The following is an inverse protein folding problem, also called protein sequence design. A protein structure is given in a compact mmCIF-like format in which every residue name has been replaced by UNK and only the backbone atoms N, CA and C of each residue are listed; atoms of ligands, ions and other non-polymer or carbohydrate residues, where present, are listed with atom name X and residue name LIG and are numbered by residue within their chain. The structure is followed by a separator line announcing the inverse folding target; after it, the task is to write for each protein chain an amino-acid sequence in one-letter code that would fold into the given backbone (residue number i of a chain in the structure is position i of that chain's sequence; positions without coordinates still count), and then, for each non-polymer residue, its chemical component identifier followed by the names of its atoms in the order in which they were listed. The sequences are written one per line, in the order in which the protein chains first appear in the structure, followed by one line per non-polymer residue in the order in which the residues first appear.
data_IF_756605811077
#
_entry.id   IF_756605811077
#
_cell.length_a   1.000
_cell.length_b   1.000
_cell.length_c   1.000
_cell.angle_alpha   90.00
_cell.angle_beta   90.00
_cell.angle_gamma   90.00
#
_symmetry.space_group_name_H-M   'P 1'
#
loop_
_entity.id
_entity.type
_entity.pdbx_description
1 polymer ?
#
# COMPACT_ATOMS: atom_id res chain seq x y z
N UNK A 1 -19.31 -5.59 -21.40
CA UNK A 1 -20.05 -5.87 -20.18
C UNK A 1 -19.70 -4.37 -19.71
N UNK A 2 -19.24 -3.25 -19.69
CA UNK A 2 -19.12 -1.87 -19.35
C UNK A 2 -19.65 -1.10 -19.97
N UNK A 3 -19.40 -1.22 -21.90
CA UNK A 3 -20.19 -0.57 -22.75
C UNK A 3 -21.58 -0.87 -22.76
N UNK A 4 -22.03 -1.80 -22.58
CA UNK A 4 -23.69 -2.42 -22.16
C UNK A 4 -24.13 -1.67 -21.67
N UNK A 5 -23.66 -1.90 -20.00
CA UNK A 5 -23.91 -1.09 -19.19
C UNK A 5 -24.23 0.05 -18.92
N UNK A 6 -23.17 0.85 -19.67
CA UNK A 6 -23.22 2.40 -20.02
C UNK A 6 -24.45 2.80 -21.27
N UNK A 7 -24.75 1.80 -22.40
CA UNK A 7 -25.34 2.03 -23.20
C UNK A 7 -27.40 1.91 -22.64
N UNK A 8 -27.27 1.12 -21.69
CA UNK A 8 -28.21 0.83 -20.75
C UNK A 8 -28.62 2.11 -19.94
N UNK A 9 -28.17 2.13 -19.23
CA UNK A 9 -27.79 3.54 -18.18
C UNK A 9 -28.21 4.39 -18.74
N UNK A 10 -27.45 4.91 -20.16
CA UNK A 10 -27.79 6.50 -20.92
C UNK A 10 -28.95 6.37 -21.29
N UNK A 11 -29.93 4.98 -21.37
CA UNK A 11 -31.60 4.92 -22.04
C UNK A 11 -32.53 6.20 -21.12
N UNK A 12 -32.27 6.13 -20.13
CA UNK A 12 -33.10 7.20 -19.07
C UNK A 12 -32.36 7.98 -18.07
N UNK A 13 -30.59 7.88 -17.86
CA UNK A 13 -29.94 9.22 -17.34
C UNK A 13 -28.75 9.60 -17.97
N UNK A 14 -28.41 10.43 -17.02
CA UNK A 14 -26.78 10.93 -17.85
C UNK A 14 -25.62 11.17 -17.20
N UNK A 15 -24.64 11.22 -17.76
CA UNK A 15 -23.45 10.78 -16.93
C UNK A 15 -22.39 12.02 -16.48
N UNK A 16 -23.22 13.00 -16.44
CA UNK A 16 -22.80 14.91 -16.41
C UNK A 16 -23.10 14.45 -14.78
N UNK A 17 -23.57 14.22 -13.87
CA UNK A 17 -23.39 14.28 -12.44
C UNK A 17 -22.41 13.32 -11.99
N UNK A 18 -21.33 12.72 -12.66
CA UNK A 18 -20.47 11.89 -12.43
C UNK A 18 -19.30 12.30 -12.89
N UNK A 19 -18.88 13.66 -13.37
CA UNK A 19 -17.64 14.68 -13.80
C UNK A 19 -18.07 15.45 -12.93
N UNK A 20 -17.17 15.64 -11.50
CA UNK A 20 -17.84 16.23 -10.60
C UNK A 20 -16.60 17.69 -10.72
N UNK A 21 -15.56 17.71 -11.27
CA UNK A 21 -14.43 18.83 -11.60
C UNK A 21 -14.93 18.95 -13.39
N UNK A 22 -15.76 18.98 -13.89
CA UNK A 22 -16.33 19.53 -15.59
C UNK A 22 -14.98 19.42 -16.45
N UNK A 23 -14.16 18.68 -16.41
CA UNK A 23 -12.96 18.10 -17.26
C UNK A 23 -13.90 17.43 -18.45
N UNK A 24 -14.77 16.92 -18.65
CA UNK A 24 -15.08 16.13 -19.65
C UNK A 24 -15.57 14.58 -19.32
N UNK A 25 -14.98 14.12 -18.08
CA UNK A 25 -14.72 12.54 -18.01
C UNK A 25 -15.59 12.15 -17.16
N UNK A 26 -15.73 11.07 -16.83
CA UNK A 26 -16.65 10.33 -15.53
C UNK A 26 -15.49 10.23 -14.46
N UNK A 27 -15.53 10.96 -13.03
CA UNK A 27 -14.42 10.51 -12.01
C UNK A 27 -14.25 9.37 -11.83
N UNK A 28 -15.17 8.50 -11.26
CA UNK A 28 -14.98 7.20 -11.29
C UNK A 28 -16.31 6.02 -11.66
N UNK A 29 -15.96 4.76 -12.17
CA UNK A 29 -16.77 3.86 -12.28
C UNK A 29 -16.21 2.49 -11.45
N UNK A 30 -17.37 1.73 -11.07
CA UNK A 30 -17.21 0.52 -10.36
C UNK A 30 -18.24 0.24 -10.89
N UNK A 31 -17.55 -1.23 -11.58
CA UNK A 31 -18.66 -2.47 -12.39
C UNK A 31 -18.97 -3.27 -11.80
N UNK A 32 -20.04 -3.36 -10.90
CA UNK A 32 -19.87 -4.31 -9.75
C UNK A 32 -20.65 -5.78 -10.99
N UNK A 33 -20.81 -7.04 -10.86
CA UNK A 33 -20.69 -7.87 -12.01
C UNK A 33 -20.98 -9.38 -11.51
N UNK A 34 -22.12 -9.76 -11.44
CA UNK A 34 -22.76 -10.60 -10.87
C UNK A 34 -21.77 -12.18 -10.94
N UNK A 35 -22.13 -13.04 -9.61
CA UNK A 35 -20.82 -14.07 -9.01
C UNK A 35 -20.00 -13.48 -8.20
N UNK A 36 -18.79 -14.37 -8.44
CA UNK A 36 -17.90 -14.53 -7.29
C UNK A 36 -16.94 -13.68 -8.47
N UNK A 37 -15.62 -13.19 -7.83
CA UNK A 37 -14.47 -12.22 -8.22
C UNK A 37 -13.44 -13.67 -8.14
N UNK A 38 -13.09 -13.45 -9.13
CA UNK A 38 -11.59 -15.07 -9.92
C UNK A 38 -11.02 -14.61 -8.70
N UNK A 39 -10.87 -13.17 -7.81
CA UNK A 39 -9.25 -13.74 -6.77
C UNK A 39 -9.96 -14.68 -5.50
N UNK A 40 -11.19 -14.89 -5.33
CA UNK A 40 -11.52 -15.57 -4.16
C UNK A 40 -11.64 -17.53 -4.81
N UNK A 41 -11.75 -17.62 -6.08
CA UNK A 41 -11.72 -19.20 -6.56
C UNK A 41 -9.94 -19.74 -6.35
N UNK A 42 -10.31 -20.74 -5.22
CA UNK A 42 -9.42 -21.48 -4.90
C UNK A 42 -8.80 -22.60 -6.39
N UNK A 43 -9.67 -22.57 -6.84
CA UNK A 43 -9.56 -23.53 -8.00
C UNK A 43 -9.50 -23.10 -9.77
N UNK A 44 -8.16 -23.43 -9.84
CA UNK A 44 -7.31 -22.39 -10.83
C UNK A 44 -8.35 -23.01 -12.16
N UNK A 45 -8.92 -23.92 -12.53
CA UNK A 45 -9.71 -24.44 -13.31
C UNK A 45 -11.15 -23.30 -14.07
N UNK A 46 -11.65 -23.56 -12.61
CA UNK A 46 -12.82 -22.43 -12.53
C UNK A 46 -12.34 -20.90 -12.67
N UNK A 47 -11.28 -20.71 -12.39
CA UNK A 47 -10.92 -19.06 -12.49
C UNK A 47 -10.99 -18.72 -13.28
N UNK A 48 -10.12 -19.36 -14.81
CA UNK A 48 -10.02 -19.07 -15.93
C UNK A 48 -11.31 -18.71 -16.18
N UNK A 49 -12.24 -18.82 -16.06
CA UNK A 49 -13.61 -18.34 -16.44
C UNK A 49 -14.27 -17.19 -15.58
N UNK A 50 -13.64 -16.35 -15.28
CA UNK A 50 -14.06 -16.10 -14.07
C UNK A 50 -13.49 -14.47 -14.13
N UNK A 51 -14.09 -13.28 -13.90
CA UNK A 51 -13.66 -12.22 -14.26
C UNK A 51 -12.87 -11.51 -12.71
N UNK A 52 -11.75 -11.23 -12.95
CA UNK A 52 -10.58 -10.83 -11.28
C UNK A 52 -11.34 -9.46 -11.47
N UNK A 53 -11.40 -8.89 -10.09
CA UNK A 53 -11.73 -7.65 -9.74
C UNK A 53 -10.14 -6.47 -10.40
N UNK A 54 -10.36 -5.49 -11.22
CA UNK A 54 -9.44 -4.71 -11.46
C UNK A 54 -9.69 -3.43 -11.77
N UNK A 55 -8.99 -2.55 -11.65
CA UNK A 55 -8.79 -1.17 -12.69
C UNK A 55 -9.00 -1.29 -14.27
N UNK A 56 -8.68 -0.86 -15.32
CA UNK A 56 -8.35 -0.70 -16.47
C UNK A 56 -9.11 0.30 -17.23
N UNK A 57 -8.69 0.34 -18.58
CA UNK A 57 -9.08 1.42 -19.55
C UNK A 57 -9.98 0.55 -20.52
N UNK A 58 -10.78 1.32 -20.71
CA UNK A 58 -11.77 0.67 -21.86
C UNK A 58 -10.90 1.26 -23.69
N UNK A 59 -10.60 0.18 -24.93
CA UNK A 59 -9.87 0.40 -25.62
C UNK A 59 -10.32 1.80 -26.52
N UNK A 60 -11.44 2.45 -26.09
CA UNK A 60 -11.66 3.47 -26.74
C UNK A 60 -13.08 3.80 -25.62
N UNK A 61 -12.31 5.38 -25.28
CA UNK A 61 -13.90 6.39 -24.62
C UNK A 61 -15.08 5.81 -24.75
N UNK A 62 -16.25 5.68 -24.05
CA UNK A 62 -17.49 5.27 -24.17
C UNK A 62 -17.66 7.06 -24.05
N UNK A 63 -18.44 7.64 -25.06
CA UNK A 63 -18.77 8.97 -25.28
C UNK A 63 -20.50 9.51 -25.05
N UNK A 64 -21.15 10.06 -24.39
CA UNK A 64 -22.66 10.20 -24.18
C UNK A 64 -22.63 11.61 -23.85
N UNK A 65 -23.21 12.62 -24.46
CA UNK A 65 -24.16 14.01 -24.33
C UNK A 65 -22.77 15.00 -24.18
N UNK A 66 -21.51 14.54 -24.62
CA UNK A 66 -19.96 15.26 -24.33
C UNK A 66 -19.24 14.54 -23.30
N UNK A 67 -19.79 14.08 -22.53
CA UNK A 67 -19.01 13.47 -21.00
C UNK A 67 -18.78 12.05 -21.74
N UNK A 68 -17.33 11.32 -21.14
CA UNK A 68 -16.55 10.44 -21.36
C UNK A 68 -16.38 9.31 -20.10
N UNK A 69 -16.45 7.85 -20.73
CA UNK A 69 -15.90 7.07 -19.48
C UNK A 69 -14.73 6.20 -20.58
N UNK A 70 -13.60 6.50 -19.30
CA UNK A 70 -12.13 5.81 -19.94
C UNK A 70 -11.79 4.66 -18.95
N UNK A 71 -11.39 5.14 -17.63
CA UNK A 71 -10.85 4.36 -16.74
C UNK A 71 -12.41 3.38 -15.86
N UNK A 72 -12.06 2.53 -15.09
CA UNK A 72 -13.08 1.83 -14.53
C UNK A 72 -12.55 1.16 -13.69
N UNK A 73 -12.91 0.65 -12.67
CA UNK A 73 -12.87 -0.59 -12.25
C UNK A 73 -13.92 -1.48 -12.07
N UNK A 74 -13.47 -3.12 -11.71
CA UNK A 74 -14.95 -3.72 -11.64
C UNK A 74 -14.67 -4.95 -10.79
N UNK A 75 -16.05 -5.62 -9.95
CA UNK A 75 -15.87 -6.51 -8.93
C UNK A 75 -16.85 -7.43 -8.61
N UNK A 76 -16.38 -8.16 -8.08
CA UNK A 76 -18.18 -9.31 -7.56
C UNK A 76 -19.29 -8.57 -7.16
N UNK A 77 -20.19 -9.12 -7.27
CA UNK A 77 -21.33 -9.22 -6.33
C UNK A 77 -21.22 -9.09 -5.03
N UNK A 78 -20.65 -9.95 -4.62
CA UNK A 78 -20.32 -10.69 -3.44
C UNK A 78 -18.72 -9.88 -2.59
N UNK A 79 -18.26 -8.78 -2.97
CA UNK A 79 -16.79 -8.44 -3.07
C UNK A 79 -17.12 -7.13 -1.82
N UNK A 80 -15.78 -7.79 -1.21
CA UNK A 80 -16.11 -7.25 -0.19
C UNK A 80 -14.59 -5.99 0.09
N UNK A 81 -15.47 -4.98 1.17
CA UNK A 81 -15.10 -4.04 1.35
C UNK A 81 -13.49 -3.47 1.24
N UNK A 82 -12.39 -4.55 1.30
CA UNK A 82 -10.87 -4.72 1.37
C UNK A 82 -10.54 -4.41 -0.53
N UNK A 83 -11.55 -5.40 -0.88
CA UNK A 83 -11.21 -5.48 -2.43
C UNK A 83 -12.05 -4.04 -3.16
N UNK A 84 -12.84 -3.62 -3.14
CA UNK A 84 -13.40 -1.98 -3.33
C UNK A 84 -12.72 -1.11 -2.50
N UNK A 85 -11.71 -1.30 -1.72
CA UNK A 85 -10.63 -0.18 -1.39
C UNK A 85 -9.49 -0.28 -1.90
N UNK A 86 -8.84 -1.65 -2.70
CA UNK A 86 -7.79 -1.57 -3.03
C UNK A 86 -8.25 -1.34 -4.62
N UNK A 87 -9.06 -1.54 -4.93
CA UNK A 87 -9.87 -0.97 -6.40
C UNK A 87 -10.06 0.37 -6.46
N UNK A 88 -10.66 0.94 -5.45
CA UNK A 88 -10.49 2.59 -5.50
C UNK A 88 -9.07 3.46 -5.29
N UNK A 89 -8.15 2.45 -4.34
CA UNK A 89 -6.65 2.87 -4.29
C UNK A 89 -6.30 3.20 -5.82
N UNK A 90 -6.36 2.17 -7.09
CA UNK A 90 -5.59 2.46 -8.47
C UNK A 90 -6.80 3.06 -8.81
N UNK A 91 -8.01 3.89 -8.64
CA UNK A 91 -8.32 5.28 -9.27
C UNK A 91 -7.95 6.19 -9.01
N UNK A 92 -7.51 5.96 -7.41
CA UNK A 92 -6.60 7.69 -6.90
C UNK A 92 -5.12 7.39 -7.53
N UNK A 93 -4.79 6.53 -8.18
CA UNK A 93 -3.18 6.74 -8.85
C UNK A 93 -2.19 5.61 -7.95
N UNK A 94 -2.76 5.08 -7.43
CA UNK A 94 -1.16 4.26 -6.65
C UNK A 94 -1.62 2.75 -7.31
N UNK A 95 0.05 2.50 -7.47
CA UNK A 95 0.36 0.74 -8.29
C UNK A 95 -0.20 0.08 -6.88
N UNK A 96 0.20 -1.40 -7.78
CA UNK A 96 0.10 -2.80 -6.78
C UNK A 96 1.83 -2.53 -6.19
N UNK A 97 1.31 -2.84 -4.43
CA UNK A 97 2.73 -3.16 -3.62
C UNK A 97 3.02 -4.60 -3.47
N UNK A 98 1.82 -5.44 -4.00
CA UNK A 98 2.48 -6.95 -3.98
C UNK A 98 3.30 -7.19 -5.33
N UNK A 99 3.71 -8.20 -5.56
CA UNK A 99 4.38 -8.22 -6.56
C UNK A 99 3.53 -9.32 -7.41
N UNK A 100 3.06 -9.12 -8.99
CA UNK A 100 2.55 -9.10 -9.84
C UNK A 100 2.93 -10.50 -10.46
N UNK A 101 3.82 -10.45 -10.15
CA UNK A 101 4.96 -11.73 -11.03
C UNK A 101 4.84 -12.90 -10.14
N UNK A 102 4.66 -12.55 -8.41
CA UNK A 102 4.28 -13.96 -8.08
C UNK A 102 5.47 -14.70 -7.51
N UNK A 103 6.48 -13.64 -7.28
CA UNK A 103 7.98 -13.82 -6.99
C UNK A 103 8.47 -13.66 -5.53
N UNK A 104 7.20 -12.96 -4.53
CA UNK A 104 7.23 -12.49 -3.86
C UNK A 104 6.04 -11.90 -3.08
N UNK A 105 5.56 -11.49 -1.82
CA UNK A 105 4.41 -10.73 -0.92
C UNK A 105 4.30 -9.39 -1.32
N UNK A 106 5.59 -8.65 -2.34
CA UNK A 106 5.83 -7.17 -1.72
C UNK A 106 5.69 -6.80 -0.04
N UNK A 107 4.66 -5.81 -0.31
CA UNK A 107 4.73 -5.27 1.35
C UNK A 107 3.60 -6.47 2.05
N UNK A 108 3.23 -7.16 1.71
CA UNK A 108 2.10 -8.51 2.64
C UNK A 108 1.10 -7.09 2.66
N UNK A 109 0.80 -7.88 3.86
CA UNK A 109 -0.91 -7.77 4.94
C UNK A 109 -0.36 -6.36 5.43
N UNK A 110 1.12 -5.74 5.32
CA UNK A 110 1.31 -4.08 5.80
C UNK A 110 0.62 -3.11 5.09
N UNK A 111 0.21 -3.43 3.89
CA UNK A 111 -0.50 -2.18 2.65
C UNK A 111 -1.65 -2.83 2.41
N UNK A 112 -3.07 -1.95 2.02
CA UNK A 112 -4.47 -1.84 1.56
C UNK A 112 -3.76 -2.37 -0.04
N UNK A 113 -3.08 -1.73 -0.16
CA UNK A 113 -2.51 -2.07 -2.01
C UNK A 113 -1.77 -3.27 -2.27
N UNK A 114 -1.48 -3.73 -1.06
CA UNK A 114 -0.99 -5.34 -0.97
C UNK A 114 -2.03 -6.24 -0.81
N UNK A 115 -1.61 -6.91 -0.17
CA UNK A 115 -2.41 -8.06 0.44
C UNK A 115 -3.50 -8.07 2.00
N UNK A 116 -3.19 -6.37 2.00
CA UNK A 116 -3.70 -6.15 3.41
C UNK A 116 -5.52 -5.95 2.67
N UNK A 117 -5.52 -5.90 1.35
CA UNK A 117 -6.52 -6.04 1.49
C UNK A 117 -7.75 -6.97 1.92
N UNK A 118 -6.86 -8.17 2.28
CA UNK A 118 -7.86 -9.31 2.44
C UNK A 118 -7.66 -9.68 3.96
N UNK A 119 -7.41 -8.33 4.74
CA UNK A 119 -7.30 -8.17 6.42
C UNK A 119 -9.21 -9.20 6.44
N UNK A 120 -9.17 -9.39 7.92
CA UNK A 120 -10.36 -9.68 8.59
C UNK A 120 -11.57 -10.70 7.29
N UNK A 121 -10.58 -11.41 6.43
CA UNK A 121 -11.03 -11.76 5.62
C UNK A 121 -11.38 -11.06 4.63
N UNK A 122 -11.14 -9.59 3.92
CA UNK A 122 -11.77 -8.96 3.21
C UNK A 122 -12.20 -7.72 4.11
N UNK A 123 -13.01 -8.24 4.81
CA UNK A 123 -13.73 -7.28 5.35
C UNK A 123 -13.11 -6.30 6.45
N UNK A 124 -12.27 -6.22 7.02
CA UNK A 124 -11.49 -5.03 7.64
C UNK A 124 -10.37 -5.37 6.69
N UNK A 125 -10.12 -4.33 6.03
CA UNK A 125 -8.70 -3.91 5.28
C UNK A 125 -7.89 -3.47 6.45
N UNK A 126 -6.13 -3.72 5.89
CA UNK A 126 -5.27 -2.76 6.49
C UNK A 126 -5.02 -1.49 5.91
N UNK A 127 -5.13 -0.33 6.67
CA UNK A 127 -4.89 1.08 5.92
C UNK A 127 -3.89 1.09 4.93
N UNK A 128 -3.53 1.84 3.83
CA UNK A 128 -2.61 2.42 2.88
C UNK A 128 -1.02 2.54 3.76
N UNK A 129 -0.37 2.76 3.43
CA UNK A 129 0.98 2.73 4.15
C UNK A 129 1.21 4.37 3.94
N UNK A 130 1.94 4.85 4.74
CA UNK A 130 2.52 6.51 4.66
C UNK A 130 2.90 6.62 3.37
N UNK A 131 3.43 5.76 2.57
CA UNK A 131 4.08 5.94 1.61
C UNK A 131 2.91 6.14 0.43
N UNK A 132 1.49 6.16 0.20
CA UNK A 132 0.67 5.76 -0.21
C UNK A 132 -0.26 7.14 -0.15
N UNK A 133 -0.23 7.60 1.42
CA UNK A 133 -1.16 8.42 1.85
C UNK A 133 -0.14 9.81 1.32
N UNK A 134 1.21 10.10 1.54
CA UNK A 134 2.39 11.13 0.56
C UNK A 134 2.40 10.84 -0.76
N UNK A 135 2.20 9.73 -1.25
CA UNK A 135 1.74 10.04 -3.02
C UNK A 135 0.55 10.38 -3.35
N UNK A 136 -0.72 9.92 -2.47
CA UNK A 136 -1.84 11.12 -2.74
C UNK A 136 -1.96 12.40 -2.64
N UNK A 137 -0.38 12.80 -1.59
CA UNK A 137 -0.77 14.07 -1.09
C UNK A 137 -1.51 14.56 -0.13
N UNK A 138 -2.11 13.30 0.71
CA UNK A 138 -2.82 13.63 2.37
C UNK A 138 -2.04 13.74 3.13
N UNK A 139 -0.85 13.16 2.93
CA UNK A 139 0.16 13.72 3.85
C UNK A 139 1.41 14.45 3.58
N UNK A 140 1.74 14.78 4.39
CA UNK A 140 3.88 15.14 4.01
C UNK A 140 4.55 14.88 5.15
N UNK A 141 5.35 13.97 4.80
CA UNK A 141 6.50 13.13 5.99
C UNK A 141 7.24 14.21 6.31
N UNK A 142 7.49 14.30 7.28
CA UNK A 142 8.61 15.31 8.16
C UNK A 142 10.25 15.24 7.89
N UNK A 143 10.66 15.48 7.27
CA UNK A 143 12.23 14.88 7.17
C UNK A 143 13.13 15.41 8.72
N UNK A 144 14.00 14.30 9.00
CA UNK A 144 15.07 14.53 9.55
C UNK A 144 16.39 14.64 9.05
N UNK A 145 16.61 16.02 9.01
CA UNK A 145 18.29 16.30 9.21
C UNK A 145 19.42 16.35 10.07
N UNK A 146 19.07 15.95 10.88
CA UNK A 146 19.74 16.18 12.59
C UNK A 146 19.59 14.78 13.14
N UNK A 147 20.63 14.37 14.18
CA UNK A 147 20.18 13.64 15.12
C UNK A 147 19.14 14.14 15.97
N UNK A 148 17.96 13.38 16.16
CA UNK A 148 16.89 13.68 17.04
C UNK A 148 16.14 12.32 17.50
N UNK A 149 15.39 12.56 18.65
CA UNK A 149 14.36 11.92 19.43
C UNK A 149 12.90 11.78 18.51
N UNK A 150 12.51 11.27 18.40
CA UNK A 150 11.06 11.16 17.88
C UNK A 150 10.18 10.00 18.39
N UNK A 151 8.66 10.85 18.64
CA UNK A 151 7.81 9.93 18.74
C UNK A 151 7.06 9.74 18.11
N UNK A 152 6.25 8.58 18.10
CA UNK A 152 5.30 8.09 16.39
C UNK A 152 4.19 7.70 17.31
N UNK A 153 2.87 8.52 17.15
CA UNK A 153 1.80 7.94 17.29
C UNK A 153 1.36 7.55 15.77
N UNK A 154 0.33 6.55 15.76
CA UNK A 154 -0.54 6.32 14.44
C UNK A 154 -1.16 7.14 13.75
N UNK A 155 -0.98 6.77 12.35
CA UNK A 155 -1.46 7.89 11.56
C UNK A 155 -3.22 8.16 11.80
N UNK A 156 -4.06 7.07 12.01
CA UNK A 156 -5.09 7.21 12.61
C UNK A 156 -5.16 8.41 13.85
N UNK A 157 -4.69 8.46 14.63
CA UNK A 157 -4.37 9.27 15.88
C UNK A 157 -4.05 10.73 15.28
N UNK A 158 -3.02 10.56 14.19
CA UNK A 158 -2.18 11.99 14.19
C UNK A 158 -1.63 11.72 12.69
N UNK A 159 -2.47 12.19 11.62
CA UNK A 159 -1.90 12.58 10.66
C UNK A 159 -0.60 12.93 10.22
N UNK A 160 -0.13 13.59 10.72
CA UNK A 160 1.41 14.38 10.62
C UNK A 160 2.58 13.46 11.08
N UNK A 161 2.51 12.18 11.36
CA UNK A 161 3.52 11.32 12.54
C UNK A 161 4.02 10.15 11.27
N UNK A 162 4.74 10.71 10.47
CA UNK A 162 5.51 10.05 9.19
C UNK A 162 6.41 11.01 9.40
N UNK A 163 7.61 9.95 9.56
CA UNK A 163 8.96 10.68 8.90
C UNK A 163 9.99 10.00 7.44
N UNK A 164 10.62 10.90 7.50
CA UNK A 164 11.46 10.48 5.83
C UNK A 164 12.82 10.95 6.65
N UNK A 165 13.56 9.46 6.41
CA UNK A 165 14.97 9.84 6.74
C UNK A 165 15.95 8.94 5.67
N UNK A 166 17.30 10.16 5.11
CA UNK A 166 18.23 9.42 4.30
C UNK A 166 19.48 9.99 4.50
N UNK A 167 20.13 9.64 4.27
CA UNK A 167 21.67 10.46 3.71
C UNK A 167 21.71 11.83 4.50
N UNK A 168 21.98 12.39 5.49
CA UNK A 168 22.06 13.78 5.92
C UNK A 168 21.10 15.05 5.68
N UNK A 169 19.57 14.22 5.55
CA UNK A 169 18.37 14.96 5.16
C UNK A 169 18.43 14.77 3.50
N UNK A 170 18.70 14.27 2.45
CA UNK A 170 18.73 14.16 1.41
C UNK A 170 17.34 13.83 0.98
N UNK A 171 16.65 14.36 -0.19
CA UNK A 171 15.65 14.48 -0.89
C UNK A 171 15.32 14.10 -2.38
N UNK A 172 16.29 12.35 -2.60
CA UNK A 172 16.39 11.78 -3.59
C UNK A 172 15.87 10.70 -3.87
N UNK A 173 15.51 9.85 -4.84
CA UNK A 173 14.24 8.79 -5.01
C UNK A 173 14.52 7.98 -4.14
N UNK A 174 15.47 7.66 -3.42
CA UNK A 174 15.20 6.77 -2.51
C UNK A 174 15.74 7.04 -0.91
N UNK A 175 14.98 6.67 0.26
CA UNK A 175 14.83 6.81 1.15
C UNK A 175 14.13 6.18 2.42
N UNK A 176 14.01 6.34 3.55
CA UNK A 176 13.11 5.81 4.55
C UNK A 176 12.54 6.36 4.46
N UNK A 177 10.96 5.57 5.10
CA UNK A 177 9.88 6.32 5.74
C UNK A 177 9.45 5.59 6.96
N UNK A 178 9.16 6.26 8.56
CA UNK A 178 8.94 5.99 9.74
C UNK A 178 7.53 5.78 9.71
N UNK A 179 7.14 5.02 10.53
CA UNK A 179 5.41 4.90 10.70
C UNK A 179 5.05 4.42 11.63
N UNK A 180 4.52 4.47 12.75
CA UNK A 180 3.67 3.50 14.05
C UNK A 180 2.39 2.88 13.43
N UNK A 181 2.22 1.11 13.21
CA UNK A 181 1.47 0.56 12.65
C UNK A 181 0.79 0.26 14.23
N UNK A 182 -0.63 0.01 14.65
CA UNK A 182 -0.97 -1.10 15.81
C UNK A 182 -1.92 -1.88 15.44
N UNK A 183 -2.32 -2.89 15.34
CA UNK A 183 -3.04 -4.06 15.66
C UNK A 183 -4.61 -3.74 16.38
N UNK A 184 -5.03 -2.63 15.77
CA UNK A 184 -6.37 -1.80 16.65
C UNK A 184 -7.00 -1.05 15.94
N UNK A 185 -7.90 -0.67 15.81
CA UNK A 185 -9.04 0.35 15.08
C UNK A 185 -8.99 -0.32 13.50
N UNK A 186 -9.21 0.59 12.31
CA UNK A 186 -8.72 0.20 11.45
C UNK A 186 -7.77 -0.74 10.87
N UNK A 187 -6.92 -0.70 11.61
CA UNK A 187 -5.73 -2.22 11.19
C UNK A 187 -5.71 -2.86 12.03
N UNK A 188 -7.34 -3.42 12.48
CA UNK A 188 -7.39 -4.62 14.18
C UNK A 188 -6.76 -6.11 12.93
N UNK A 189 -7.21 -5.76 11.91
CA UNK A 189 -6.37 -7.61 11.36
C UNK A 189 -4.94 -7.67 10.60
N UNK A 190 -4.44 -6.44 11.11
CA UNK A 190 -2.46 -6.44 10.51
C UNK A 190 -2.07 -7.48 11.90
N UNK A 191 -0.80 -8.36 11.04
CA UNK A 191 -0.65 -9.43 12.41
C UNK A 191 0.72 -9.00 12.92
N UNK A 192 0.69 -7.49 13.34
CA UNK A 192 1.89 -6.99 14.24
C UNK A 192 1.81 -5.79 14.68
N UNK A 193 2.41 -5.24 15.38
CA UNK A 193 2.24 -3.73 16.26
C UNK A 193 3.78 -3.32 16.28
N UNK A 194 3.99 -1.94 15.69
CA UNK A 194 5.52 -1.52 15.99
C UNK A 194 5.74 -0.49 14.72
N UNK A 195 7.18 -0.07 14.70
CA UNK A 195 7.31 0.80 13.85
C UNK A 195 7.68 0.37 12.21
N UNK A 196 6.86 0.21 11.70
CA UNK A 196 6.93 -0.03 9.90
C UNK A 196 8.38 0.66 9.60
N UNK A 197 9.01 0.23 9.04
CA UNK A 197 10.78 1.34 8.39
C UNK A 197 10.28 0.86 6.61
N UNK A 198 9.93 1.54 5.79
CA UNK A 198 9.52 1.67 4.57
C UNK A 198 11.04 1.57 4.11
N UNK A 199 11.51 1.52 2.89
CA UNK A 199 12.26 1.60 2.56
C UNK A 199 11.93 1.83 0.44
N UNK A 200 12.33 3.21 -0.10
CA UNK A 200 11.43 3.41 -0.97
C UNK A 200 12.74 3.47 -1.91
N UNK A 201 12.23 3.23 -2.96
CA UNK A 201 13.05 3.44 -4.49
C UNK A 201 12.40 3.56 -5.64
N UNK A 202 11.69 5.29 -5.95
CA UNK A 202 11.11 5.84 -6.95
C UNK A 202 11.55 5.75 -8.13
N UNK A 203 13.18 5.17 -8.42
CA UNK A 203 13.51 4.68 -9.83
C UNK A 203 13.03 3.35 -10.00
N UNK A 204 11.81 2.19 -9.37
CA UNK A 204 11.39 1.09 -9.59
C UNK A 204 9.83 1.83 -9.88
N UNK A 205 8.84 1.05 -10.94
CA UNK A 205 7.97 1.67 -11.47
C UNK A 205 6.77 0.67 -10.55
N UNK A 206 7.05 -0.08 -9.85
CA UNK A 206 6.12 -1.19 -9.11
C UNK A 206 6.82 -2.34 -7.92
N UNK A 207 6.36 -3.41 -7.52
CA UNK A 207 6.83 -3.55 -6.59
C UNK A 207 6.93 -5.33 -7.22
N UNK A 208 7.45 -5.41 -8.65
CA UNK A 208 7.31 -7.03 -9.30
C UNK A 208 8.80 -7.52 -9.18
N UNK A 209 9.98 -6.37 -8.54
CA UNK A 209 11.01 -6.91 -8.44
C UNK A 209 11.87 -7.23 -7.10
N UNK A 210 11.47 -8.75 -6.58
CA UNK A 210 11.99 -8.87 -5.24
C UNK A 210 14.15 -8.31 -4.47
N UNK A 211 14.48 -8.21 -5.59
CA UNK A 211 15.77 -7.42 -5.10
C UNK A 211 16.02 -6.09 -5.16
N UNK A 212 14.79 -5.46 -5.50
CA UNK A 212 14.80 -3.74 -5.40
C UNK A 212 13.29 -3.12 -6.08
N UNK A 213 12.50 -2.84 -4.69
CA UNK A 213 10.76 -3.10 -4.80
C UNK A 213 11.30 -1.09 -5.06
N UNK A 214 9.55 -1.05 -5.50
CA UNK A 214 9.30 0.72 -5.35
C UNK A 214 9.16 0.83 -4.01
N UNK A 215 8.59 0.16 -3.26
CA UNK A 215 8.31 0.04 -1.14
C UNK A 215 8.47 -1.27 -0.65
N UNK A 216 9.55 -1.42 -0.18
CA UNK A 216 9.84 -2.67 0.67
C UNK A 216 9.31 -2.15 2.16
N UNK A 217 9.10 -3.14 2.91
CA UNK A 217 8.96 -3.18 4.27
C UNK A 217 10.41 -4.32 4.86
N UNK A 218 11.60 -2.99 5.55
CA UNK A 218 12.46 -3.62 6.42
C UNK A 218 12.15 -4.54 7.34
N UNK A 219 11.97 -6.10 7.17
CA UNK A 219 11.37 -6.99 8.31
C UNK A 219 12.24 -6.95 9.66
N UNK A 220 11.95 -6.26 10.60
CA UNK A 220 12.57 -6.38 11.96
C UNK A 220 13.59 -7.40 12.22
N UNK A 221 12.94 -8.86 12.30
CA UNK A 221 13.78 -10.16 12.59
C UNK A 221 14.63 -10.64 11.73
N UNK A 222 14.83 -10.06 10.68
CA UNK A 222 15.73 -10.69 9.32
C UNK A 222 15.23 -11.51 8.56
N UNK A 223 14.27 -12.11 8.70
CA UNK A 223 14.00 -13.42 7.72
C UNK A 223 13.68 -13.22 6.77
N UNK A 224 12.83 -11.87 5.87
CA UNK A 224 12.73 -11.43 4.46
C UNK A 224 11.98 -12.60 4.11
N UNK A 225 10.38 -12.75 5.31
CA UNK A 225 9.21 -14.07 5.01
C UNK A 225 8.38 -13.36 3.59
N UNK A 226 8.43 -11.99 3.42
CA UNK A 226 7.57 -11.50 2.17
C UNK A 226 8.45 -11.38 0.76
N UNK A 227 9.37 -11.85 1.09
CA UNK A 227 10.24 -12.08 -0.09
C UNK A 227 10.79 -13.01 -0.85
N UNK A 228 10.70 -13.88 0.39
CA UNK A 228 11.09 -15.43 0.12
C UNK A 228 9.65 -16.53 0.35
N UNK A 229 8.31 -15.46 -0.07
CA UNK A 229 6.85 -16.43 -0.13
C UNK A 229 6.53 -17.56 1.58
N UNK A 230 7.15 -16.64 2.21
CA UNK A 230 7.12 -17.48 3.88
C UNK A 230 6.02 -17.05 4.30
N UNK A 231 5.68 -16.10 4.54
CA UNK A 231 4.19 -15.76 4.93
C UNK A 231 4.17 -14.23 4.32
N UNK A 232 2.66 -13.72 4.47
CA UNK A 232 2.13 -12.32 4.16
C UNK A 232 2.58 -11.53 5.19
N UNK A 233 3.03 -11.52 5.97
CA UNK A 233 3.42 -10.54 7.33
C UNK A 233 3.33 -11.78 8.43
N UNK A 234 3.86 -11.00 9.73
CA UNK A 234 4.03 -11.52 11.12
C UNK A 234 4.42 -10.35 12.15
N UNK A 235 4.73 -10.83 13.62
CA UNK A 235 4.86 -10.25 14.44
C UNK A 235 6.45 -9.56 14.70
N UNK A 236 6.87 -10.41 13.78
CA UNK A 236 8.57 -10.24 14.03
C UNK A 236 8.43 -9.04 12.98
N UNK A 237 7.73 -8.50 12.17
CA UNK A 237 8.19 -7.45 10.65
C UNK A 237 8.25 -5.99 11.55
N UNK A 238 7.33 -5.63 12.17
CA UNK A 238 7.87 -4.15 12.57
C UNK A 238 8.56 -4.33 13.76
N UNK A 239 9.22 -3.09 13.91
CA UNK A 239 10.26 -3.15 15.45
C UNK A 239 9.41 -2.49 16.55
N UNK A 240 9.73 -2.61 17.60
CA UNK A 240 11.17 -3.46 17.98
C UNK A 240 10.83 -4.98 17.56
N UNK A 241 9.45 -5.92 17.19
CA UNK A 241 8.89 -6.88 16.73
C UNK A 241 9.10 -7.92 18.56
N UNK A 242 8.51 -9.62 18.17
CA UNK A 242 9.39 -10.24 18.82
C UNK A 242 10.38 -10.67 19.58
N UNK A 243 10.92 -10.04 18.76
CA UNK A 243 12.79 -10.31 19.17
C UNK A 243 13.43 -9.20 20.05
N UNK A 244 12.76 -7.78 19.59
CA UNK A 244 13.24 -6.78 20.99
C UNK A 244 14.02 -5.78 19.91
N UNK A 245 14.06 -5.57 18.85
CA UNK A 245 15.08 -5.52 17.94
C UNK A 245 14.99 -3.61 18.24
N UNK A 246 15.74 -3.13 19.11
CA UNK A 246 15.61 -1.78 19.32
C UNK A 246 16.70 -1.07 18.27
N UNK A 247 17.35 -1.75 17.60
CA UNK A 247 17.99 -0.76 16.58
C UNK A 247 18.26 -1.10 14.90
N UNK A 248 18.04 -0.21 14.02
CA UNK A 248 18.70 -0.86 12.68
C UNK A 248 19.94 0.25 12.12
N UNK A 249 20.44 -0.14 11.55
CA UNK A 249 21.65 1.01 10.59
C UNK A 249 22.28 0.09 9.56
N UNK A 250 23.55 0.52 8.79
CA UNK A 250 23.94 -0.15 7.66
C UNK A 250 24.74 -1.19 7.81
N UNK A 251 24.84 -1.67 8.92
CA UNK A 251 25.30 -2.66 9.19
C UNK A 251 24.87 -4.13 9.82
N UNK A 252 23.37 -3.36 10.36
CA UNK A 252 22.57 -5.30 10.93
C UNK A 252 21.98 -5.77 9.56
N UNK A 253 21.69 -6.48 9.54
CA UNK A 253 20.42 -7.06 9.19
C UNK A 253 19.05 -7.15 9.76
N UNK A 254 17.91 -6.65 9.28
CA UNK A 254 17.80 -6.02 7.81
C UNK A 254 18.73 -4.64 7.96
N UNK A 255 19.05 -4.35 6.53
CA UNK A 255 20.00 -2.98 6.71
C UNK A 255 19.37 -2.10 6.18
N UNK A 256 19.86 -0.28 6.44
CA UNK A 256 19.26 0.25 5.83
C UNK A 256 19.71 1.16 4.41
N UNK A 257 21.04 0.21 4.31
CA UNK A 257 21.99 0.55 3.37
C UNK A 257 20.89 0.93 1.63
N UNK A 258 21.31 1.45 0.89
CA UNK A 258 20.34 1.38 -0.40
C UNK A 258 20.72 0.46 -1.55
N UNK A 259 19.58 -0.14 -2.17
CA UNK A 259 19.43 -0.75 -2.95
C UNK A 259 20.65 -1.28 -3.82
N UNK A 260 21.55 -0.71 -3.98
CA UNK A 260 23.07 -0.56 -4.35
C UNK A 260 23.82 -0.94 -3.30
N UNK A 261 23.52 -1.00 -2.02
CA UNK A 261 24.64 -1.48 -1.21
C UNK A 261 25.25 -0.29 -0.59
N UNK A 262 24.94 0.70 -1.44
CA UNK A 262 25.92 2.12 -0.52
C UNK A 262 25.09 2.24 0.92
N UNK A 263 26.24 3.03 1.68
CA UNK A 263 25.45 3.28 3.06
C UNK A 263 24.31 4.37 2.86
N UNK A 264 23.55 3.87 4.05
CA UNK A 264 22.66 5.51 4.00
C UNK A 264 22.94 6.33 5.08
N UNK A 265 23.55 6.06 5.69
CA UNK A 265 24.06 6.56 6.93
C UNK A 265 23.00 7.13 8.28
N UNK A 266 21.58 5.84 7.62
CA UNK A 266 20.70 6.40 8.70
C UNK A 266 20.61 5.23 10.32
N UNK A 267 20.56 6.19 11.55
CA UNK A 267 21.10 4.62 12.33
C UNK A 267 19.22 4.80 13.28
N UNK A 268 18.82 3.90 13.21
CA UNK A 268 17.57 4.29 14.40
C UNK A 268 18.39 3.53 15.09
N UNK A 269 18.24 3.75 16.67
CA UNK A 269 18.46 3.33 17.73
C UNK A 269 17.03 3.40 19.30
N UNK A 270 17.22 2.50 20.24
CA UNK A 270 16.26 2.96 21.27
C UNK A 270 15.18 2.79 20.92
N UNK A 271 14.73 2.17 19.70
CA UNK A 271 13.35 1.64 19.18
C UNK A 271 12.49 1.06 20.24
N UNK A 272 11.42 1.50 21.21
CA UNK A 272 10.62 1.06 21.83
C UNK A 272 9.45 1.32 21.27
N UNK A 273 8.19 0.41 22.23
CA UNK A 273 7.11 0.45 22.11
C UNK A 273 6.07 0.79 23.49
N UNK A 274 5.71 1.53 23.40
CA UNK A 274 5.06 2.00 25.09
C UNK A 274 3.48 2.28 25.01
N UNK A 275 2.29 1.81 25.52
CA UNK A 275 0.73 2.63 25.21
C UNK A 275 0.95 2.55 23.93
N UNK A 276 1.31 1.70 23.09
CA UNK A 276 0.74 1.75 21.52
C UNK A 276 1.53 3.12 20.68
N UNK A 277 2.47 3.11 21.55
CA UNK A 277 3.18 4.81 20.71
C UNK A 277 4.75 4.36 20.60
N UNK A 278 5.14 4.60 19.49
CA UNK A 278 6.83 4.36 19.29
C UNK A 278 7.68 5.27 19.56
N UNK A 279 8.63 4.92 20.26
CA UNK A 279 9.49 5.73 20.58
C UNK A 279 11.02 5.40 19.68
N UNK A 280 12.00 6.46 19.05
CA UNK A 280 13.05 5.97 18.75
C UNK A 280 14.43 7.43 18.72
N UNK A 281 15.68 7.05 18.59
CA UNK A 281 16.34 8.12 18.30
C UNK A 281 16.84 8.18 16.79
N UNK A 282 16.30 8.79 16.15
CA UNK A 282 17.19 9.08 14.42
C UNK A 282 17.74 9.78 14.24
N UNK A 283 18.90 8.94 13.51
CA UNK A 283 20.41 9.97 12.96
C UNK A 283 20.56 9.85 11.45
N UNK A 284 21.37 10.82 11.31
CA UNK A 284 21.31 10.70 9.65
C UNK A 284 22.60 11.35 8.88
#
# INVERSE_FOLDING_TARGET
MLHDALTTFCRSDNLARFDADDDGFVDAIFLIHAGHGAEAEPNPSKRKNMIWSHTWTLPRPFVHQGVKVFAYSTEPEDGRAGVFSHEFGHLLGLPDLYDTTFRSHGVGEWCLMAAGSWGGKGNRPSRMSCWCLSKLGWIKPKLVTRKRSIQLNTLEAKKTECYRVWKKGATGPEYLLLENRQAKGLDAALPGSGLAVWHIDERQSNNDNPLAYLVALLQADGNKDLELLKNSGDAGDLFPGDKGVAAIHDNTTPSTRSNKGSPSRVTLTNIAMSGGIVTLQAEV
#
